data_IF_196470554086
#
_entry.id   IF_196470554086
#
_cell.length_a   1.000
_cell.length_b   1.000
_cell.length_c   1.000
_cell.angle_alpha   90.00
_cell.angle_beta   90.00
_cell.angle_gamma   90.00
#
_symmetry.space_group_name_H-M   'P 1'
#
loop_
_entity.id
_entity.type
_entity.pdbx_description
1 polymer ?
#
# COMPACT_ATOMS: atom_id res chain seq x y z
N UNK A 1 -15.15 1.98 -17.99
CA UNK A 1 -14.22 1.54 -17.91
C UNK A 1 -14.03 0.37 -16.95
N UNK A 2 -14.67 -0.52 -16.30
CA UNK A 2 -14.36 -1.58 -15.57
C UNK A 2 -14.75 -2.32 -16.58
N UNK A 3 -15.49 -2.63 -17.77
CA UNK A 3 -15.77 -3.55 -19.10
C UNK A 3 -14.12 -3.86 -19.62
N UNK A 4 -13.58 -2.76 -19.72
CA UNK A 4 -12.19 -3.04 -20.07
C UNK A 4 -11.18 -3.80 -19.70
N UNK A 5 -11.38 -3.47 -18.54
CA UNK A 5 -10.45 -3.85 -17.10
C UNK A 5 -10.99 -5.64 -17.33
N UNK A 6 -12.19 -5.93 -16.88
CA UNK A 6 -12.89 -7.37 -17.43
C UNK A 6 -12.29 -8.02 -18.20
N UNK A 7 -12.48 -7.31 -19.59
CA UNK A 7 -11.41 -7.79 -21.04
C UNK A 7 -10.44 -8.56 -20.83
N UNK A 8 -9.84 -7.34 -20.54
CA UNK A 8 -8.13 -7.51 -20.19
C UNK A 8 -8.01 -8.74 -18.96
N UNK A 9 -8.63 -8.62 -18.16
CA UNK A 9 -8.76 -9.83 -16.84
C UNK A 9 -9.10 -11.26 -17.78
N UNK A 10 -9.93 -11.23 -18.49
CA UNK A 10 -10.53 -12.61 -19.33
C UNK A 10 -9.27 -12.94 -19.92
N UNK A 11 -8.83 -12.21 -20.99
CA UNK A 11 -7.69 -12.32 -21.80
C UNK A 11 -6.55 -12.69 -21.62
N UNK A 12 -6.16 -12.61 -20.77
CA UNK A 12 -4.82 -12.58 -19.24
C UNK A 12 -5.55 -14.03 -18.35
N UNK A 13 -6.37 -13.92 -18.08
CA UNK A 13 -6.32 -15.11 -16.93
C UNK A 13 -7.59 -16.24 -17.66
N UNK A 14 -6.88 -16.79 -18.17
CA UNK A 14 -7.52 -18.31 -18.98
C UNK A 14 -8.19 -18.86 -18.32
N UNK A 15 -9.65 -19.28 -18.34
CA UNK A 15 -10.63 -20.23 -17.98
C UNK A 15 -11.02 -19.25 -16.58
N UNK A 16 -10.95 -18.11 -16.25
CA UNK A 16 -12.10 -17.35 -15.04
C UNK A 16 -13.19 -16.70 -15.60
N UNK A 17 -14.10 -17.19 -14.96
CA UNK A 17 -15.42 -16.98 -14.75
C UNK A 17 -15.98 -15.80 -14.19
N UNK A 18 -15.30 -14.52 -13.88
CA UNK A 18 -15.66 -13.49 -12.85
C UNK A 18 -15.88 -12.65 -14.06
N UNK A 19 -17.07 -11.56 -13.21
CA UNK A 19 -17.96 -11.05 -13.99
C UNK A 19 -17.12 -9.39 -13.94
N UNK A 20 -18.05 -8.64 -14.08
CA UNK A 20 -17.43 -6.95 -14.02
C UNK A 20 -17.68 -6.73 -12.85
N UNK A 21 -18.89 -7.06 -12.40
CA UNK A 21 -19.56 -7.11 -10.81
C UNK A 21 -18.47 -7.07 -9.82
N UNK A 22 -18.24 -8.61 -10.08
CA UNK A 22 -17.21 -9.05 -9.12
C UNK A 22 -15.60 -8.28 -8.97
N UNK A 23 -15.20 -7.71 -10.52
CA UNK A 23 -14.02 -7.27 -10.13
C UNK A 23 -14.22 -5.82 -9.38
N UNK A 24 -15.11 -4.95 -9.76
CA UNK A 24 -15.53 -3.71 -9.24
C UNK A 24 -15.89 -3.77 -7.70
N UNK A 25 -16.30 -4.43 -7.43
CA UNK A 25 -16.86 -5.58 -6.02
C UNK A 25 -15.23 -5.46 -4.86
N UNK A 26 -14.61 -6.19 -5.57
CA UNK A 26 -13.69 -6.75 -5.06
C UNK A 26 -12.22 -5.48 -4.91
N UNK A 27 -12.22 -4.39 -6.07
CA UNK A 27 -11.64 -3.45 -6.21
C UNK A 27 -12.06 -2.27 -5.39
N UNK A 28 -13.61 -2.19 -4.83
CA UNK A 28 -14.01 -1.10 -3.90
C UNK A 28 -13.47 -1.54 -2.34
N UNK A 29 -12.74 -2.64 -1.91
CA UNK A 29 -12.33 -3.41 -0.87
C UNK A 29 -11.26 -3.19 -0.80
N UNK A 30 -10.62 -3.71 -1.87
CA UNK A 30 -8.67 -2.98 -2.00
C UNK A 30 -9.09 -1.77 -1.33
N UNK A 31 -9.30 -0.87 -2.45
CA UNK A 31 -9.09 0.27 -2.81
C UNK A 31 -9.14 1.04 -1.11
N UNK A 32 -10.48 0.55 -0.16
CA UNK A 32 -10.15 0.73 0.81
C UNK A 32 -9.81 0.52 1.91
N UNK A 33 -8.66 -0.66 1.92
CA UNK A 33 -7.40 -1.51 2.29
C UNK A 33 -6.08 -0.61 2.06
N UNK A 34 -5.99 -0.02 0.68
CA UNK A 34 -4.74 0.94 0.64
C UNK A 34 -4.55 2.49 1.43
N UNK A 35 -6.19 2.34 1.20
CA UNK A 35 -6.50 4.23 2.32
C UNK A 35 -6.38 3.73 3.47
N UNK A 36 -6.91 3.24 4.17
CA UNK A 36 -6.01 2.07 5.76
C UNK A 36 -4.68 2.28 5.63
N UNK A 37 -4.19 1.96 4.59
CA UNK A 37 -2.33 1.31 4.64
C UNK A 37 -1.56 2.56 5.14
N UNK A 38 -2.15 3.74 3.97
CA UNK A 38 -1.93 4.79 3.47
C UNK A 38 -1.40 5.78 5.00
N UNK A 39 -3.17 5.60 5.66
CA UNK A 39 -3.34 6.57 6.92
C UNK A 39 -2.63 5.64 7.54
N UNK A 40 -1.85 5.00 7.71
CA UNK A 40 -0.82 4.05 8.99
C UNK A 40 -0.05 4.08 8.34
N UNK A 41 0.41 4.47 7.72
CA UNK A 41 2.09 4.98 7.13
C UNK A 41 2.44 6.11 7.50
N UNK A 42 1.05 7.09 7.11
CA UNK A 42 1.18 8.18 7.64
C UNK A 42 1.66 9.21 8.62
N UNK A 43 1.11 7.97 9.50
CA UNK A 43 0.98 8.49 11.24
C UNK A 43 2.15 7.69 11.54
N UNK A 44 3.11 7.05 11.11
CA UNK A 44 4.09 6.43 11.42
C UNK A 44 5.30 7.07 11.18
N UNK A 45 5.12 7.67 10.11
CA UNK A 45 6.00 9.28 9.41
C UNK A 45 6.04 10.40 10.34
N UNK A 46 4.62 10.74 10.59
CA UNK A 46 4.65 11.60 11.75
C UNK A 46 4.87 11.71 12.82
N UNK A 47 5.24 9.87 13.26
CA UNK A 47 5.61 9.63 15.27
C UNK A 47 7.12 9.26 15.06
N UNK A 48 7.97 9.78 13.58
CA UNK A 48 9.15 9.21 13.82
C UNK A 48 10.04 9.93 14.50
N UNK A 49 10.93 9.32 15.12
CA UNK A 49 12.08 9.85 16.21
C UNK A 49 13.22 9.83 15.40
N UNK A 50 14.01 10.91 16.19
CA UNK A 50 15.63 10.70 15.92
C UNK A 50 16.34 9.65 15.93
N UNK A 51 17.09 8.97 14.78
CA UNK A 51 17.21 7.85 15.09
C UNK A 51 16.33 6.44 14.57
N UNK A 52 15.26 6.41 14.12
CA UNK A 52 14.38 5.14 13.57
C UNK A 52 14.83 5.74 12.51
N UNK A 53 14.49 4.55 11.86
CA UNK A 53 14.65 4.10 10.44
C UNK A 53 13.51 3.37 9.44
N UNK A 54 13.46 3.45 8.21
CA UNK A 54 12.37 3.03 7.38
C UNK A 54 11.43 1.27 7.66
N UNK A 55 12.28 0.54 8.17
CA UNK A 55 11.91 -0.15 8.92
C UNK A 55 10.92 -0.26 9.88
N UNK A 56 11.26 0.45 10.96
CA UNK A 56 10.40 0.47 12.67
C UNK A 56 9.10 1.75 11.73
N UNK A 57 9.26 2.23 10.61
CA UNK A 57 7.93 2.77 10.30
C UNK A 57 7.45 1.86 9.72
N UNK A 58 7.82 1.01 8.93
CA UNK A 58 6.93 0.11 8.21
C UNK A 58 6.27 -1.16 9.55
N UNK A 59 6.60 -1.15 10.51
CA UNK A 59 6.72 -1.90 11.82
C UNK A 59 5.34 -1.07 12.34
N UNK A 60 5.71 0.27 12.53
CA UNK A 60 4.66 0.71 13.61
C UNK A 60 3.35 1.06 12.15
N UNK A 61 3.39 1.22 10.87
CA UNK A 61 2.29 0.82 10.12
C UNK A 61 1.24 0.09 10.44
N UNK A 62 2.53 -1.42 10.37
CA UNK A 62 1.51 -2.22 10.53
C UNK A 62 1.03 -2.54 11.91
N UNK A 63 1.01 -1.73 13.27
CA UNK A 63 0.56 -2.16 14.31
C UNK A 63 -0.36 -0.88 14.07
N UNK A 64 -0.55 0.19 13.93
CA UNK A 64 -1.39 0.96 13.41
C UNK A 64 -2.48 0.47 12.58
N UNK A 65 -2.20 -0.06 11.51
CA UNK A 65 -3.52 -0.75 10.45
C UNK A 65 -3.83 -2.31 11.22
N UNK A 66 -3.19 -2.98 11.91
CA UNK A 66 -3.80 -3.97 12.47
C UNK A 66 -4.79 -3.59 13.73
N UNK A 67 -4.61 -2.51 14.51
CA UNK A 67 -5.52 -1.86 15.53
C UNK A 67 -6.58 -1.38 14.97
N UNK A 68 -6.82 -1.23 13.30
CA UNK A 68 -8.20 -0.61 13.26
C UNK A 68 -9.40 -1.52 13.39
N UNK A 69 -9.21 -2.23 13.91
CA UNK A 69 -10.51 -3.31 14.19
C UNK A 69 -11.21 -4.31 13.40
N UNK A 70 -10.78 -5.33 12.68
CA UNK A 70 -11.43 -6.59 11.89
C UNK A 70 -10.81 -7.41 11.39
N UNK A 71 -9.74 -7.81 12.63
CA UNK A 71 -9.12 -9.21 12.99
C UNK A 71 -7.98 -9.09 11.44
N UNK A 72 -7.73 -8.24 10.92
CA UNK A 72 -6.76 -8.64 9.78
C UNK A 72 -5.18 -8.37 10.38
N UNK A 73 -5.21 -9.59 10.05
CA UNK A 73 -3.12 -9.69 10.35
C UNK A 73 -2.88 -8.35 9.09
N UNK A 74 -1.37 -7.97 9.83
CA UNK A 74 -0.50 -7.11 8.91
C UNK A 74 -1.29 -7.04 7.60
N UNK A 75 -0.70 -6.10 6.95
CA UNK A 75 -0.99 -5.51 5.65
C UNK A 75 0.08 -6.18 4.96
N UNK A 76 -0.52 -7.15 3.79
CA UNK A 76 0.15 -8.30 3.14
C UNK A 76 0.04 -7.78 1.53
N UNK A 77 -0.40 -6.70 1.12
CA UNK A 77 -0.38 -6.43 -0.55
C UNK A 77 0.82 -5.18 -0.76
N UNK A 78 2.00 -5.56 -0.23
CA UNK A 78 2.71 -4.43 0.10
C UNK A 78 3.35 -4.30 -1.42
N UNK A 79 3.73 -5.30 -2.63
CA UNK A 79 3.62 -5.14 -4.05
C UNK A 79 2.49 -4.30 -4.66
N UNK A 80 1.45 -4.80 -4.23
CA UNK A 80 0.39 -3.43 -5.20
C UNK A 80 0.26 -2.08 -4.65
N UNK A 81 0.45 -1.99 -3.07
CA UNK A 81 1.18 -0.43 -2.63
C UNK A 81 2.50 0.22 -3.13
N UNK A 82 3.38 -0.74 -3.82
CA UNK A 82 4.22 -0.10 -4.21
C UNK A 82 4.31 0.54 -6.16
N UNK A 83 2.97 -0.18 -6.54
CA UNK A 83 2.62 0.28 -7.62
C UNK A 83 1.47 1.71 -7.56
N UNK A 84 0.40 2.02 -6.25
CA UNK A 84 -0.16 2.58 -6.58
C UNK A 84 0.02 3.99 -5.35
N UNK A 85 1.21 3.78 -4.54
CA UNK A 85 1.65 4.89 -4.14
C UNK A 85 2.26 5.95 -4.39
N UNK A 86 2.38 6.15 -5.76
CA UNK A 86 2.55 7.10 -6.27
C UNK A 86 1.74 8.12 -6.96
N UNK A 87 0.24 7.28 -6.79
CA UNK A 87 -0.96 8.26 -7.52
C UNK A 87 -1.35 9.35 -6.48
N UNK A 88 -1.70 10.23 -6.73
CA UNK A 88 -2.37 11.44 -6.27
C UNK A 88 -3.58 11.34 -4.93
N UNK A 89 -3.75 10.03 -4.91
CA UNK A 89 -4.82 9.55 -4.07
C UNK A 89 -4.39 9.09 -2.86
N UNK A 90 -3.29 8.52 -3.36
CA UNK A 90 -2.37 7.86 -2.30
C UNK A 90 -0.73 7.69 -1.67
N UNK A 91 -0.54 9.00 -2.34
CA UNK A 91 0.45 10.18 -2.03
C UNK A 91 0.36 9.98 -0.35
N UNK A 92 1.54 10.25 0.25
CA UNK A 92 1.74 11.14 1.75
C UNK A 92 2.14 12.08 1.59
N UNK A 93 1.66 13.23 1.73
CA UNK A 93 2.79 14.59 2.18
C UNK A 93 2.89 14.47 3.33
N UNK A 94 3.75 14.40 4.02
CA UNK A 94 4.85 14.26 5.30
C UNK A 94 4.25 16.31 5.76
N UNK A 95 3.85 16.25 6.85
CA UNK A 95 3.29 17.97 7.46
C UNK A 95 4.97 18.53 8.33
N UNK A 96 5.75 17.89 8.46
CA UNK A 96 6.97 18.04 9.07
C UNK A 96 8.24 18.51 8.25
N UNK A 97 9.04 19.19 8.98
CA UNK A 97 10.14 19.37 7.99
C UNK A 97 11.37 18.31 7.37
N UNK A 98 11.03 18.00 6.29
CA UNK A 98 11.16 17.31 5.23
C UNK A 98 12.81 17.81 5.05
N UNK A 99 13.18 16.69 6.05
CA UNK A 99 14.94 16.19 6.21
C UNK A 99 14.81 14.87 5.69
N UNK A 100 15.17 14.46 4.66
CA UNK A 100 15.96 13.39 4.39
C UNK A 100 14.81 11.83 3.85
N UNK A 101 13.70 12.00 4.28
CA UNK A 101 13.01 10.98 4.58
C UNK A 101 12.30 10.09 3.32
N UNK A 102 11.70 11.02 2.40
CA UNK A 102 11.07 10.97 1.17
C UNK A 102 12.15 9.67 0.31
N UNK A 103 13.27 10.00 0.67
CA UNK A 103 14.46 9.32 0.03
C UNK A 103 15.58 8.04 0.67
N UNK A 104 14.85 8.12 1.96
CA UNK A 104 15.24 6.66 2.40
C UNK A 104 14.12 5.75 1.84
N UNK A 105 13.16 6.23 1.95
CA UNK A 105 11.73 5.58 1.85
C UNK A 105 12.11 4.52 0.50
N UNK A 106 12.38 5.12 -0.46
CA UNK A 106 12.86 4.68 -1.67
C UNK A 106 14.27 3.82 -1.70
N UNK A 107 14.83 4.15 -0.94
CA UNK A 107 16.16 3.31 -0.75
C UNK A 107 16.27 1.87 -0.49
N UNK A 108 15.38 2.12 0.89
CA UNK A 108 14.62 0.64 1.96
C UNK A 108 13.92 0.07 0.69
N UNK A 109 13.17 0.20 0.45
CA UNK A 109 12.57 -0.03 -0.93
C UNK A 109 13.17 -0.79 -1.69
N UNK A 110 14.12 -0.42 -2.49
CA UNK A 110 14.93 -0.69 -3.09
C UNK A 110 15.96 -2.28 -2.90
N UNK A 111 16.43 -1.67 -1.32
CA UNK A 111 17.40 -2.99 -0.96
C UNK A 111 16.47 -4.20 0.14
N UNK A 112 15.23 -4.18 0.11
CA UNK A 112 13.90 -5.45 0.44
C UNK A 112 13.48 -5.83 -1.04
N UNK A 113 13.73 -5.27 -2.45
CA UNK A 113 12.97 -5.71 -3.41
C UNK A 113 14.22 -6.77 -3.98
N UNK A 114 15.39 -6.80 -3.56
CA UNK A 114 17.05 -7.49 -4.12
C UNK A 114 16.95 -8.28 -2.80
N UNK A 115 16.17 -8.48 -1.52
CA UNK A 115 16.00 -10.20 -0.98
C UNK A 115 15.26 -10.62 -1.41
N UNK A 116 14.13 -10.41 -2.58
CA UNK A 116 13.02 -11.25 -2.92
C UNK A 116 12.93 -12.17 -4.01
N UNK A 117 14.03 -12.06 -4.40
CA UNK A 117 14.73 -12.95 -5.54
C UNK A 117 15.92 -13.38 -5.20
#
# INVERSE_FOLDING_TARGET
>A
MWKKIHQAFCERAIGSTRTEMTLSSRWKVFNKELGKWRNALAKAIDNHRSGENLSSEIMQAQMWFGATGQGRKSFNHTHCWEVVKTYKRFQIIPTGPTVGTQKSYLKFETENLIRYE
#
